data_IF_793422855431
#
_entry.id   IF_793422855431
#
_cell.length_a   1.000
_cell.length_b   1.000
_cell.length_c   1.000
_cell.angle_alpha   90.00
_cell.angle_beta   90.00
_cell.angle_gamma   90.00
#
_symmetry.space_group_name_H-M   'P 1'
#
loop_
_entity.id
_entity.type
_entity.pdbx_description
1 polymer ?
#
# COMPACT_ATOMS: atom_id res chain seq x y z
N UNK A 1 -5.10 7.10 9.97
CA UNK A 1 -4.76 5.84 10.58
C UNK A 1 -5.93 5.06 11.16
N UNK A 2 -6.19 4.02 10.74
CA UNK A 2 -7.54 3.45 10.81
C UNK A 2 -8.17 3.37 11.80
N UNK A 3 -7.41 3.07 13.17
CA UNK A 3 -7.27 3.07 14.31
C UNK A 3 -8.13 4.27 15.20
N UNK A 4 -7.99 4.95 14.32
CA UNK A 4 -8.77 6.94 14.99
C UNK A 4 -10.32 7.33 14.01
N UNK A 5 -11.36 5.87 13.88
CA UNK A 5 -11.75 6.54 12.70
C UNK A 5 -13.35 7.47 13.38
N UNK A 6 -13.24 7.95 14.59
CA UNK A 6 -13.43 9.20 14.98
C UNK A 6 -13.01 10.37 14.37
N UNK A 7 -11.96 10.35 14.27
CA UNK A 7 -11.35 11.67 14.15
C UNK A 7 -11.22 11.12 12.33
N UNK A 8 -10.64 10.11 11.80
CA UNK A 8 -10.77 10.07 10.28
C UNK A 8 -12.37 10.57 9.39
N UNK A 9 -13.38 10.47 10.11
CA UNK A 9 -14.48 11.13 9.26
C UNK A 9 -14.38 12.50 9.38
N UNK A 10 -13.89 13.05 10.38
CA UNK A 10 -13.35 14.40 10.44
C UNK A 10 -11.97 15.08 9.09
N UNK A 11 -11.43 14.21 9.32
CA UNK A 11 -10.39 14.67 8.28
C UNK A 11 -10.44 14.15 6.98
N UNK A 12 -11.13 12.77 6.59
CA UNK A 12 -11.01 12.83 5.32
C UNK A 12 -12.15 13.49 4.86
N UNK A 13 -13.32 14.24 5.30
CA UNK A 13 -13.76 15.56 4.65
C UNK A 13 -13.21 16.46 4.92
N UNK A 14 -12.22 16.46 5.98
CA UNK A 14 -11.59 18.26 5.57
C UNK A 14 -10.85 18.37 4.34
N UNK A 15 -10.07 17.03 4.04
CA UNK A 15 -9.05 16.76 3.29
C UNK A 15 -9.82 16.98 1.81
N UNK A 16 -10.68 16.49 1.35
CA UNK A 16 -11.99 16.48 0.28
C UNK A 16 -12.62 18.06 0.61
N UNK A 17 -12.99 18.47 1.56
CA UNK A 17 -13.07 20.32 1.40
C UNK A 17 -11.96 20.97 0.89
N UNK A 18 -10.60 20.69 0.66
CA UNK A 18 -9.07 21.28 0.01
C UNK A 18 -9.67 20.91 -1.46
N UNK A 19 -10.52 20.10 -2.05
CA UNK A 19 -10.48 20.32 -3.69
C UNK A 19 -9.29 18.55 -3.92
N UNK A 20 -8.55 17.86 -2.51
CA UNK A 20 -8.16 16.57 -2.94
C UNK A 20 -8.91 15.66 -3.21
N UNK A 21 -9.04 15.18 -3.83
CA UNK A 21 -9.41 13.60 -4.53
C UNK A 21 -8.82 12.08 -4.20
N UNK A 22 -7.63 12.29 -3.32
CA UNK A 22 -7.15 11.17 -3.30
C UNK A 22 -6.55 11.62 -1.62
N UNK A 23 -6.68 10.67 -0.46
CA UNK A 23 -6.10 10.55 0.05
C UNK A 23 -5.56 9.02 0.55
N UNK A 24 -3.83 9.23 1.45
CA UNK A 24 -3.16 8.01 1.85
C UNK A 24 -3.82 7.56 3.21
N UNK A 25 -4.05 6.50 3.07
CA UNK A 25 -4.78 5.71 4.43
C UNK A 25 -3.64 4.64 5.04
N UNK A 26 -3.26 4.78 6.40
CA UNK A 26 -1.99 4.21 7.16
C UNK A 26 -2.89 3.23 7.78
N UNK A 27 -2.35 2.30 7.66
CA UNK A 27 -2.75 0.49 8.10
C UNK A 27 -1.53 -0.38 8.91
N UNK A 28 -1.68 -0.51 9.98
CA UNK A 28 -1.00 -1.23 10.86
C UNK A 28 -1.25 -3.19 10.64
N UNK A 29 -0.11 -3.98 10.27
CA UNK A 29 -0.11 -5.43 10.36
C UNK A 29 -0.13 -5.97 11.59
N UNK A 30 0.08 -4.70 12.54
CA UNK A 30 0.37 -5.40 13.92
C UNK A 30 1.83 -5.97 14.68
N UNK A 31 2.74 -5.56 13.67
CA UNK A 31 4.34 -5.61 13.84
C UNK A 31 4.51 -4.26 14.89
N UNK A 32 4.88 -3.33 14.62
CA UNK A 32 4.46 -2.33 15.61
C UNK A 32 3.74 -1.51 16.61
N UNK A 33 2.52 -1.22 15.40
CA UNK A 33 0.99 -1.06 16.39
C UNK A 33 -0.03 -2.03 16.61
N UNK A 34 -1.17 -1.51 16.89
CA UNK A 34 -2.43 -2.01 16.79
C UNK A 34 -2.83 -2.90 15.65
N UNK A 35 -2.79 -4.04 15.41
CA UNK A 35 -2.96 -4.63 13.82
C UNK A 35 -4.91 -3.86 13.52
N UNK A 36 -4.76 -3.17 12.30
CA UNK A 36 -5.99 -2.88 11.79
C UNK A 36 -7.19 -4.21 11.45
N UNK A 37 -8.24 -3.93 11.69
CA UNK A 37 -9.40 -5.21 11.21
C UNK A 37 -9.95 -5.13 9.90
N UNK A 38 -10.55 -6.08 9.77
CA UNK A 38 -11.24 -5.66 7.98
C UNK A 38 -12.68 -4.62 8.17
N UNK A 39 -12.97 -4.62 8.93
CA UNK A 39 -14.20 -3.69 9.52
C UNK A 39 -13.82 -2.17 9.46
N UNK A 40 -12.41 -2.50 10.06
CA UNK A 40 -12.13 -0.63 10.17
C UNK A 40 -11.32 -0.41 8.55
N UNK A 41 -10.65 -1.43 8.19
CA UNK A 41 -10.08 -0.65 6.96
C UNK A 41 -11.60 -0.73 5.79
N UNK A 42 -12.51 -1.03 6.08
CA UNK A 42 -14.05 -1.03 5.18
C UNK A 42 -14.57 0.33 5.44
N UNK A 43 -14.62 0.33 6.21
CA UNK A 43 -15.35 1.97 7.47
C UNK A 43 -14.44 2.88 6.48
N UNK A 44 -12.72 2.85 6.68
CA UNK A 44 -12.32 4.03 6.52
C UNK A 44 -12.68 4.51 4.85
N UNK A 45 -11.97 3.13 3.66
CA UNK A 45 -12.53 2.82 2.75
C UNK A 45 -13.68 3.88 2.16
N UNK A 46 -14.98 3.09 2.88
CA UNK A 46 -16.45 4.12 2.35
C UNK A 46 -16.14 5.31 2.75
N UNK A 47 -15.90 5.77 3.83
CA UNK A 47 -15.50 7.27 3.84
C UNK A 47 -14.77 7.86 3.10
N UNK A 48 -14.03 7.36 2.18
CA UNK A 48 -13.11 7.74 0.86
C UNK A 48 -14.01 7.93 0.28
N UNK A 49 -14.74 6.84 -0.17
CA UNK A 49 -15.83 6.81 -1.34
C UNK A 49 -17.12 7.52 -1.41
N UNK A 50 -17.20 7.85 0.03
CA UNK A 50 -18.75 8.75 0.22
C UNK A 50 -18.18 10.37 0.23
N UNK A 51 -16.75 10.77 0.18
CA UNK A 51 -16.30 11.88 0.10
C UNK A 51 -15.59 12.68 -2.00
N UNK A 52 -15.93 11.34 -2.19
CA UNK A 52 -15.61 11.37 -3.57
C UNK A 52 -14.28 11.55 -3.75
N UNK A 53 -13.54 10.43 -2.69
CA UNK A 53 -11.86 10.06 -2.70
C UNK A 53 -11.24 8.61 -3.13
N UNK A 54 -10.25 9.14 -3.72
CA UNK A 54 -9.26 7.55 -3.79
C UNK A 54 -8.63 7.20 -2.69
N UNK A 55 -8.75 5.98 -1.94
CA UNK A 55 -7.88 6.12 -1.10
C UNK A 55 -6.96 5.37 -1.57
N UNK A 56 -5.67 5.31 -1.08
CA UNK A 56 -4.28 4.48 -1.18
C UNK A 56 -4.20 4.26 0.31
N UNK A 57 -4.25 2.48 0.23
CA UNK A 57 -4.46 1.87 1.49
C UNK A 57 -2.60 1.75 1.35
N UNK A 58 -1.90 1.68 2.65
CA UNK A 58 -0.48 0.73 2.66
C UNK A 58 -0.53 0.53 4.51
N UNK A 59 0.39 -0.43 4.22
CA UNK A 59 0.95 -0.99 5.57
C UNK A 59 2.55 -0.32 5.79
N UNK A 60 2.27 0.82 7.25
CA UNK A 60 3.16 1.42 8.16
C UNK A 60 4.22 0.66 8.84
N UNK A 61 3.93 -0.42 8.81
CA UNK A 61 4.81 -1.21 9.79
C UNK A 61 6.30 -1.64 9.39
N UNK A 62 6.26 -2.32 7.94
CA UNK A 62 7.20 -2.70 7.03
C UNK A 62 8.30 -1.13 7.02
N UNK A 63 7.73 -0.21 7.48
CA UNK A 63 9.08 1.23 6.94
C UNK A 63 9.74 0.93 7.30
N UNK A 64 11.01 1.16 6.86
CA UNK A 64 12.76 1.48 6.61
C UNK A 64 13.00 -0.20 6.83
N UNK A 65 12.52 -1.49 6.85
CA UNK A 65 12.77 -2.60 7.37
C UNK A 65 13.57 -3.36 5.84
N UNK A 66 14.27 -3.96 6.24
CA UNK A 66 15.60 -4.58 5.76
C UNK A 66 15.39 -6.16 5.22
N UNK A 67 14.25 -6.83 5.77
CA UNK A 67 14.05 -7.90 5.55
C UNK A 67 13.39 -8.70 5.38
N UNK A 68 12.74 -9.61 4.24
CA UNK A 68 11.70 -10.14 3.61
C UNK A 68 10.45 -10.37 4.19
N UNK A 69 10.86 -10.72 5.84
CA UNK A 69 9.40 -10.87 6.28
C UNK A 69 8.80 -10.07 7.04
N UNK A 70 9.25 -9.01 7.19
CA UNK A 70 8.29 -7.54 7.18
C UNK A 70 7.27 -7.70 5.64
N UNK A 71 7.71 -7.65 4.89
CA UNK A 71 7.21 -7.60 3.39
C UNK A 71 6.16 -8.75 2.93
N UNK A 72 6.42 -10.32 3.21
CA UNK A 72 5.84 -11.13 3.17
C UNK A 72 4.48 -11.38 4.53
N UNK A 73 4.92 -10.37 5.69
CA UNK A 73 3.69 -9.97 6.54
C UNK A 73 2.29 -9.50 6.42
N UNK A 74 3.36 -8.28 5.45
CA UNK A 74 2.62 -7.06 5.02
C UNK A 74 1.43 -7.87 3.45
N UNK A 75 2.44 -8.50 2.81
CA UNK A 75 1.59 -9.09 2.35
C UNK A 75 0.51 -10.46 3.09
N UNK A 76 0.34 -10.90 3.57
CA UNK A 76 -0.09 -11.94 4.34
C UNK A 76 -1.32 -10.77 5.36
N UNK A 77 -1.01 -9.61 5.05
CA UNK A 77 -2.06 -8.60 6.18
C UNK A 77 -2.82 -8.32 4.87
N UNK A 78 -2.98 -8.29 3.74
CA UNK A 78 -3.85 -7.82 2.55
C UNK A 78 -4.08 -9.15 2.11
N UNK A 79 -3.90 -9.99 2.26
CA UNK A 79 -4.68 -11.31 1.81
C UNK A 79 -5.60 -11.64 2.68
N UNK A 80 -5.54 -11.49 3.68
CA UNK A 80 -6.38 -11.47 5.16
C UNK A 80 -7.64 -10.39 5.09
N UNK A 81 -6.71 -9.20 4.35
CA UNK A 81 -8.21 -7.95 4.55
C UNK A 81 -8.86 -7.86 2.68
N UNK A 82 -8.56 -9.04 2.00
CA UNK A 82 -8.70 -8.57 0.65
C UNK A 82 -10.71 -8.65 0.93
N UNK A 83 -11.62 -9.20 1.43
CA UNK A 83 -12.75 -8.53 1.59
C UNK A 83 -13.29 -6.84 1.38
N UNK A 84 -12.23 -6.07 2.34
CA UNK A 84 -12.59 -4.87 2.19
C UNK A 84 -12.00 -4.01 0.59
N UNK A 85 -11.14 -5.12 -0.35
CA UNK A 85 -10.50 -4.58 -1.28
C UNK A 85 -11.26 -4.70 -2.28
N UNK A 86 -11.81 -6.17 -2.68
CA UNK A 86 -12.11 -6.87 -3.58
C UNK A 86 -13.92 -6.05 -4.09
N UNK A 87 -13.75 -5.77 -5.49
CA UNK A 87 -15.16 -4.84 -5.99
C UNK A 87 -15.12 -3.60 -5.61
N UNK A 88 -13.83 -2.69 -4.97
CA UNK A 88 -13.67 -1.14 -4.95
C UNK A 88 -12.46 -1.34 -5.79
N UNK A 89 -12.10 -1.63 -6.62
CA UNK A 89 -11.07 -1.41 -7.61
C UNK A 89 -10.73 0.04 -8.27
N UNK A 90 -12.01 0.38 -8.36
CA UNK A 90 -12.02 2.03 -9.36
C UNK A 90 -11.99 2.99 -8.01
N UNK A 91 -11.71 2.80 -6.82
CA UNK A 91 -11.50 3.42 -5.44
C UNK A 91 -10.61 3.80 -4.67
N UNK A 92 -9.65 2.22 -4.74
CA UNK A 92 -8.83 1.61 -3.75
C UNK A 92 -7.53 1.43 -4.76
N UNK A 93 -6.20 2.18 -4.32
CA UNK A 93 -4.79 1.66 -4.81
C UNK A 93 -4.30 1.33 -3.52
N UNK A 94 -3.65 0.14 -3.79
CA UNK A 94 -2.97 -0.77 -2.86
C UNK A 94 -1.74 -0.48 -3.09
N UNK A 95 -1.12 0.21 -2.05
CA UNK A 95 0.53 0.10 -1.34
C UNK A 95 0.76 -1.24 -0.23
N UNK A 96 1.51 -2.01 -0.84
CA UNK A 96 1.76 -2.98 -0.21
C UNK A 96 2.24 -2.87 1.10
N UNK A 97 3.21 -1.88 1.25
CA UNK A 97 4.58 -2.18 1.86
C UNK A 97 4.65 -0.38 2.21
N UNK A 98 4.66 0.63 3.25
CA UNK A 98 5.28 2.01 2.61
C UNK A 98 6.81 1.74 2.92
N UNK A 99 7.58 2.16 1.84
CA UNK A 99 9.05 2.87 2.45
C UNK A 99 9.65 1.26 2.68
N UNK A 100 9.09 -0.01 2.36
CA UNK A 100 10.03 -1.11 2.00
C UNK A 100 10.87 -1.12 1.11
N UNK A 101 12.59 -1.17 1.34
CA UNK A 101 12.99 -1.25 1.95
C UNK A 101 14.25 0.19 2.39
N UNK A 102 14.56 0.28 3.45
CA UNK A 102 15.65 1.40 4.11
C UNK A 102 17.06 1.46 3.31
N UNK A 103 17.46 0.29 3.06
CA UNK A 103 18.60 0.21 2.23
C UNK A 103 18.43 0.50 1.10
N UNK A 104 19.55 0.52 0.36
CA UNK A 104 19.28 1.30 -1.06
C UNK A 104 19.83 -0.15 -2.08
N UNK A 105 19.01 -1.27 -1.72
CA UNK A 105 19.40 -2.52 -2.12
C UNK A 105 18.43 -2.68 -3.09
N UNK A 106 18.37 -2.53 -4.55
CA UNK A 106 17.39 -2.83 -5.45
C UNK A 106 17.44 -3.91 -5.69
N UNK A 107 18.25 -4.77 -5.25
CA UNK A 107 17.75 -6.53 -5.66
C UNK A 107 17.09 -6.89 -4.85
N UNK A 108 17.30 -6.58 -3.38
CA UNK A 108 16.10 -7.37 -2.33
C UNK A 108 14.93 -6.72 -2.51
N UNK A 109 14.78 -5.42 -2.62
CA UNK A 109 13.23 -5.00 -3.53
C UNK A 109 12.90 -5.39 -4.71
N UNK A 110 13.50 -5.49 -5.86
CA UNK A 110 13.01 -6.40 -6.31
C UNK A 110 12.30 -7.96 -6.16
N UNK A 111 12.97 -8.83 -5.79
CA UNK A 111 12.98 -10.16 -5.34
C UNK A 111 12.01 -10.44 -4.03
N UNK A 112 11.72 -9.21 -3.46
CA UNK A 112 10.32 -9.50 -2.71
C UNK A 112 9.53 -8.96 -3.22
N UNK A 113 9.19 -7.84 -4.12
CA UNK A 113 7.95 -7.69 -4.74
C UNK A 113 7.88 -8.52 -6.32
N UNK A 114 8.73 -9.17 -6.52
CA UNK A 114 8.55 -10.62 -7.52
C UNK A 114 7.68 -11.41 -6.81
N UNK A 115 7.56 -11.42 -5.47
CA UNK A 115 7.06 -12.42 -4.64
C UNK A 115 5.72 -12.25 -4.27
N UNK A 116 5.44 -11.31 -4.17
CA UNK A 116 4.42 -10.20 -3.18
C UNK A 116 3.25 -10.58 -3.95
N UNK A 117 3.48 -9.61 -5.05
CA UNK A 117 2.77 -8.87 -6.49
C UNK A 117 2.00 -10.55 -6.73
N UNK A 118 2.45 -11.69 -7.09
CA UNK A 118 1.60 -12.32 -7.26
C UNK A 118 0.74 -13.14 -6.57
N UNK A 119 1.10 -13.05 -5.09
CA UNK A 119 0.44 -13.90 -4.03
C UNK A 119 -0.72 -13.30 -3.83
N UNK A 120 -0.94 -11.63 -4.00
CA UNK A 120 -2.08 -10.97 -3.63
C UNK A 120 -2.59 -11.13 -5.14
N UNK A 121 -2.53 -11.25 -6.24
CA UNK A 121 -3.00 -11.73 -7.61
C UNK A 121 -4.04 -13.15 -7.31
N UNK A 122 -3.30 -13.73 -6.88
CA UNK A 122 -3.56 -15.43 -6.72
C UNK A 122 -5.03 -15.21 -5.95
N UNK A 123 -4.82 -14.39 -4.68
CA UNK A 123 -5.90 -13.86 -3.79
C UNK A 123 -7.29 -13.29 -4.04
N UNK A 124 -7.14 -13.22 -5.18
CA UNK A 124 -8.23 -12.03 -6.11
C UNK A 124 -8.38 -10.80 -6.19
N UNK A 125 -7.20 -10.49 -5.44
CA UNK A 125 -6.95 -9.21 -5.12
C UNK A 125 -6.69 -7.85 -6.54
N UNK A 126 -7.13 -7.46 -7.28
CA UNK A 126 -7.41 -6.70 -8.68
C UNK A 126 -7.06 -5.49 -8.44
N UNK A 127 -6.82 -4.61 -7.18
CA UNK A 127 -6.99 -3.40 -7.25
C UNK A 127 -5.26 -3.13 -8.32
N UNK A 128 -5.21 -1.81 -8.32
CA UNK A 128 -4.07 -1.08 -8.58
C UNK A 128 -3.02 -1.28 -7.48
N UNK A 129 -1.64 -1.85 -8.02
CA UNK A 129 -0.67 -2.09 -6.76
C UNK A 129 0.15 -0.83 -7.36
N UNK A 130 0.63 -0.41 -5.99
CA UNK A 130 1.54 0.76 -5.92
C UNK A 130 2.68 0.35 -4.64
N UNK A 131 3.82 0.64 -5.62
CA UNK A 131 5.34 0.13 -4.88
C UNK A 131 6.57 1.13 -4.75
N UNK A 132 6.40 1.49 -3.58
CA UNK A 132 7.40 2.37 -3.55
C UNK A 132 8.89 1.83 -3.83
N UNK A 133 9.58 2.78 -3.93
CA UNK A 133 11.07 2.58 -4.24
C UNK A 133 11.99 2.07 -2.80
N UNK A 134 13.14 1.43 -3.09
CA UNK A 134 13.93 1.23 -2.18
C UNK A 134 14.61 2.29 -1.44
N UNK A 135 15.21 2.56 -0.34
CA UNK A 135 15.91 3.41 0.14
C UNK A 135 14.87 4.46 0.89
N UNK A 136 13.89 4.36 1.77
CA UNK A 136 13.20 4.79 2.15
C UNK A 136 11.92 5.38 1.25
N UNK A 137 12.09 5.00 0.00
CA UNK A 137 11.06 5.10 -1.48
C UNK A 137 11.94 6.27 -1.58
N UNK A 138 12.98 6.25 -1.60
CA UNK A 138 13.67 7.88 -2.32
C UNK A 138 14.58 7.02 -3.58
N UNK A 139 14.94 6.00 -3.61
CA UNK A 139 16.03 5.31 -4.44
C UNK A 139 15.48 5.05 -5.64
N UNK A 140 15.04 6.05 -6.86
CA UNK A 140 14.86 6.18 -8.17
C UNK A 140 15.26 4.91 -8.99
N UNK A 141 16.75 4.91 -8.35
CA UNK A 141 17.18 3.49 -9.55
C UNK A 141 16.73 2.43 -9.40
N UNK A 142 16.44 1.79 -8.03
CA UNK A 142 15.66 0.56 -7.92
C UNK A 142 14.52 0.18 -8.70
N UNK A 143 13.88 1.17 -9.31
CA UNK A 143 12.68 1.25 -10.41
C UNK A 143 13.15 1.52 -11.64
N UNK A 144 14.31 2.18 -11.73
CA UNK A 144 15.22 2.56 -13.03
C UNK A 144 15.41 1.02 -13.87
N UNK A 145 16.61 -0.46 -12.76
CA UNK A 145 17.08 -1.17 -12.84
C UNK A 145 15.89 -2.20 -12.60
N UNK A 146 15.08 -2.19 -12.10
CA UNK A 146 14.40 -3.41 -11.59
C UNK A 146 13.01 -3.44 -12.00
N UNK A 147 12.42 -2.05 -12.17
CA UNK A 147 11.11 -1.81 -12.36
C UNK A 147 10.03 -2.32 -13.44
N UNK A 148 11.35 -2.70 -14.48
CA UNK A 148 10.07 -3.87 -15.45
C UNK A 148 10.26 -5.40 -15.28
N UNK A 149 11.51 -5.68 -14.35
CA UNK A 149 10.73 -6.84 -13.37
C UNK A 149 9.36 -6.78 -12.85
N UNK A 150 9.71 -6.04 -11.47
CA UNK A 150 8.74 -5.77 -10.55
C UNK A 150 7.42 -5.88 -11.67
N UNK A 151 7.26 -5.08 -12.49
CA UNK A 151 5.84 -4.56 -12.97
C UNK A 151 5.74 -6.49 -14.22
N UNK A 152 6.70 -7.14 -14.50
CA UNK A 152 6.03 -8.29 -15.43
C UNK A 152 6.00 -9.00 -14.78
N UNK A 153 6.04 -9.38 -13.16
CA UNK A 153 5.58 -10.38 -12.64
C UNK A 153 4.19 -9.70 -11.85
N UNK A 154 3.45 -9.08 -12.17
CA UNK A 154 2.14 -8.58 -12.62
C UNK A 154 1.26 -9.29 -13.68
N UNK A 155 0.42 -10.65 -13.13
CA UNK A 155 0.09 -11.05 -14.33
C UNK A 155 -1.05 -10.20 -15.06
N UNK A 156 -1.70 -9.43 -13.96
CA UNK A 156 -2.50 -8.61 -14.41
C UNK A 156 -2.31 -6.89 -15.11
N UNK A 157 -0.82 -6.70 -15.23
CA UNK A 157 -0.22 -5.74 -15.23
C UNK A 157 -0.10 -4.23 -14.65
N UNK A 158 -1.30 -4.09 -13.67
CA UNK A 158 -2.09 -3.28 -12.87
C UNK A 158 -0.98 -2.20 -11.63
N UNK A 159 0.00 -2.34 -12.04
CA UNK A 159 1.26 -1.73 -10.77
C UNK A 159 1.83 -0.87 -11.57
N UNK A 160 1.77 0.18 -10.80
CA UNK A 160 2.90 1.34 -10.45
C UNK A 160 3.81 1.89 -9.35
N UNK A 161 4.33 2.86 -9.92
CA UNK A 161 5.45 2.94 -8.70
C UNK A 161 5.63 4.21 -8.19
N UNK A 162 6.09 4.23 -6.87
CA UNK A 162 6.20 5.53 -6.81
C UNK A 162 7.65 6.19 -5.58
N UNK A 163 8.24 7.70 -6.19
CA UNK A 163 9.05 7.61 -5.63
C UNK A 163 8.83 8.83 -4.06
N UNK A 164 9.66 9.08 -3.48
CA UNK A 164 9.41 9.74 -2.28
C UNK A 164 10.22 10.62 -1.98
N UNK A 165 9.91 12.13 -2.97
CA UNK A 165 10.67 13.31 -2.64
C UNK A 165 10.42 13.89 -0.96
N UNK A 166 11.92 13.82 -0.01
CA UNK A 166 11.54 14.63 0.57
C UNK A 166 12.77 15.94 0.28
N UNK A 167 12.35 16.99 0.69
CA UNK A 167 13.32 18.58 0.63
C UNK A 167 14.51 18.58 1.93
#
# INVERSE_FOLDING_TARGET
HTWYLDEDTTAIKAIAETGSNVVRVVCSDGEQWTKDTEDMLETVIDLCIDNEMIAVVEVHDATGKDDKTALDKATDYWIEMKNALIGKEQYVILNIANEWTGGWNGELWRDGYTESIPKLREAGIKNTILVDASGWGQYAKSIGDYGKEVFDSDPDKNTMFAVHMYG
#
